data_IF_459636927592
#
_entry.id   IF_459636927592
#
_cell.length_a   1.000
_cell.length_b   1.000
_cell.length_c   1.000
_cell.angle_alpha   90.00
_cell.angle_beta   90.00
_cell.angle_gamma   90.00
#
_symmetry.space_group_name_H-M   'P 1'
#
loop_
_entity.id
_entity.type
_entity.pdbx_description
1 polymer ?
#
# COMPACT_ATOMS: atom_id res chain seq x y z
N UNK A 1 -2.82 -20.35 13.12
CA UNK A 1 -1.52 -19.26 13.45
C UNK A 1 -1.21 -19.10 11.57
N UNK A 2 -1.39 -17.76 11.69
CA UNK A 2 -1.67 -17.34 9.75
C UNK A 2 -0.26 -16.65 9.67
N UNK A 3 1.01 -17.15 8.70
CA UNK A 3 2.22 -16.57 8.22
C UNK A 3 1.56 -15.16 7.27
N UNK A 4 2.06 -14.48 6.94
CA UNK A 4 1.55 -13.46 5.70
C UNK A 4 2.99 -12.77 5.73
N UNK A 5 3.84 -12.25 4.34
CA UNK A 5 4.48 -12.29 4.13
C UNK A 5 3.78 -10.59 3.35
N UNK A 6 4.36 -9.55 3.52
CA UNK A 6 4.10 -8.00 3.37
C UNK A 6 5.58 -7.56 2.28
N UNK A 7 4.66 -7.61 0.76
CA UNK A 7 5.92 -6.75 -0.18
C UNK A 7 5.83 -5.14 0.02
N UNK A 8 6.76 -5.01 -0.07
CA UNK A 8 7.22 -2.97 0.69
C UNK A 8 7.82 -3.06 -0.22
N UNK A 9 7.73 -1.36 -0.65
CA UNK A 9 8.88 -0.94 -1.99
C UNK A 9 9.78 -0.36 -1.11
N UNK A 10 10.10 -0.22 0.44
CA UNK A 10 11.62 0.04 1.05
C UNK A 10 11.52 0.16 2.44
N UNK A 11 12.15 1.12 3.27
CA UNK A 11 12.50 0.83 4.30
C UNK A 11 11.66 1.41 5.50
N UNK A 12 10.93 2.63 4.80
CA UNK A 12 10.06 3.39 5.41
C UNK A 12 8.50 2.28 5.36
N UNK A 13 8.24 1.97 4.56
CA UNK A 13 6.99 0.53 4.63
C UNK A 13 7.66 -0.36 5.02
N UNK A 14 8.58 -1.01 5.67
CA UNK A 14 8.97 -2.14 6.29
C UNK A 14 9.04 -1.39 8.06
N UNK A 15 9.31 -0.46 8.00
CA UNK A 15 9.04 0.31 9.55
C UNK A 15 8.15 0.02 9.77
N UNK A 16 7.03 0.65 8.77
CA UNK A 16 5.61 1.14 9.30
C UNK A 16 4.69 -0.75 9.49
N UNK A 17 5.20 -1.10 8.56
CA UNK A 17 4.85 -2.64 9.02
C UNK A 17 4.66 -3.44 10.28
N UNK A 18 6.66 -3.30 10.51
CA UNK A 18 7.23 -3.95 11.58
C UNK A 18 6.81 -3.43 12.67
N UNK A 19 6.54 -2.06 13.37
CA UNK A 19 6.34 -1.43 14.44
C UNK A 19 5.25 -1.24 15.10
N UNK A 20 4.23 -0.97 13.81
CA UNK A 20 2.55 -0.70 13.93
C UNK A 20 1.96 -1.62 13.54
N UNK A 21 2.23 -2.61 12.30
CA UNK A 21 0.96 -3.83 12.07
C UNK A 21 1.38 -4.64 12.78
N UNK A 22 2.74 -5.53 13.15
CA UNK A 22 2.90 -6.21 13.65
C UNK A 22 2.64 -6.94 14.93
N UNK A 23 2.68 -5.83 15.90
CA UNK A 23 2.35 -6.06 17.47
C UNK A 23 0.54 -6.60 17.78
N UNK A 24 -0.21 -5.53 16.85
CA UNK A 24 -1.74 -5.82 16.77
C UNK A 24 -2.21 -7.16 16.25
N UNK A 25 -1.36 -7.67 14.94
CA UNK A 25 -1.65 -8.82 14.13
C UNK A 25 -1.44 -9.88 15.17
N UNK A 26 -0.06 -9.97 15.69
CA UNK A 26 0.34 -11.41 16.70
C UNK A 26 -0.65 -11.30 17.69
N UNK A 27 -0.58 -10.50 18.20
CA UNK A 27 -1.77 -10.81 19.73
C UNK A 27 -3.52 -12.09 19.02
N UNK A 28 -3.23 -11.50 17.80
CA UNK A 28 -4.79 -12.52 17.07
C UNK A 28 -3.83 -13.32 15.96
N UNK A 29 -2.61 -14.45 16.33
CA UNK A 29 -2.14 -15.37 15.73
C UNK A 29 -2.03 -14.85 14.46
N UNK A 30 -1.92 -13.70 13.47
CA UNK A 30 -1.37 -13.47 12.45
C UNK A 30 -0.01 -12.55 12.36
N UNK A 31 0.82 -13.84 12.28
CA UNK A 31 1.98 -13.20 12.20
C UNK A 31 2.23 -12.62 10.49
N UNK A 32 2.76 -11.06 10.34
CA UNK A 32 3.70 -10.69 9.36
C UNK A 32 4.81 -9.97 9.53
N UNK A 33 5.59 -10.57 8.21
CA UNK A 33 7.16 -10.37 7.78
C UNK A 33 7.05 -9.71 6.81
N UNK A 34 7.46 -8.46 6.68
CA UNK A 34 7.94 -7.40 5.49
C UNK A 34 8.83 -7.74 5.19
N UNK A 35 8.80 -7.54 2.92
CA UNK A 35 9.96 -8.17 2.44
C UNK A 35 10.05 -6.63 1.79
N UNK A 36 11.43 -6.14 1.56
CA UNK A 36 11.55 -5.20 0.41
C UNK A 36 11.78 -5.85 -0.58
N UNK A 37 11.16 -5.40 -1.65
CA UNK A 37 11.69 -5.75 -2.81
C UNK A 37 12.49 -5.23 -3.45
N UNK A 38 13.38 -5.90 -4.64
CA UNK A 38 14.60 -5.17 -4.81
C UNK A 38 14.65 -4.69 -6.53
N UNK A 39 15.09 -3.34 -6.19
CA UNK A 39 14.33 -2.93 -7.99
C UNK A 39 16.00 -2.28 -8.64
N UNK A 40 16.67 -2.42 -8.08
CA UNK A 40 18.59 -2.38 -8.57
C UNK A 40 19.42 -2.18 -7.28
N UNK A 41 20.08 -2.93 -7.85
CA UNK A 41 21.62 -2.34 -6.92
C UNK A 41 21.77 -0.73 -6.95
N UNK A 42 21.79 -0.40 -5.77
CA UNK A 42 22.30 0.94 -5.25
C UNK A 42 20.89 2.40 -5.35
N UNK A 43 19.18 2.07 -5.61
CA UNK A 43 18.36 2.08 -5.78
C UNK A 43 17.29 2.14 -4.37
N UNK A 44 17.42 2.90 -3.16
CA UNK A 44 17.04 2.65 -2.24
C UNK A 44 15.18 3.18 -1.96
N UNK A 45 14.18 2.72 -2.52
CA UNK A 45 12.86 2.88 -2.87
C UNK A 45 12.08 2.89 -4.10
N UNK A 46 11.02 2.60 -4.12
CA UNK A 46 9.57 2.62 -4.84
C UNK A 46 10.33 1.75 -6.06
N UNK A 47 8.85 1.30 -6.93
CA UNK A 47 8.70 -0.29 -7.66
C UNK A 47 9.17 0.58 -8.94
N UNK A 48 10.32 0.20 -9.22
CA UNK A 48 11.16 1.32 -10.85
C UNK A 48 10.58 0.11 -11.76
N UNK A 49 10.40 -0.91 -12.05
CA UNK A 49 9.41 -2.06 -13.01
C UNK A 49 9.31 -3.05 -12.33
N UNK A 50 7.63 -3.78 -13.07
CA UNK A 50 7.10 -4.25 -12.19
C UNK A 50 7.95 -5.56 -12.39
N UNK A 51 8.28 -5.97 -13.80
CA UNK A 51 9.25 -6.84 -14.11
C UNK A 51 10.45 -7.25 -13.58
N UNK A 52 10.80 -6.57 -12.74
CA UNK A 52 11.73 -7.35 -11.44
C UNK A 52 10.91 -7.35 -10.35
N UNK A 53 9.59 -7.07 -10.03
CA UNK A 53 9.35 -7.16 -8.64
C UNK A 53 8.30 -8.78 -8.70
N UNK A 54 7.65 -8.94 -9.99
CA UNK A 54 6.71 -9.64 -10.49
C UNK A 54 7.68 -11.44 -9.78
N UNK A 55 9.05 -11.48 -10.15
CA UNK A 55 9.15 -12.95 -10.08
C UNK A 55 9.79 -12.93 -8.46
N UNK A 56 9.93 -11.98 -7.69
CA UNK A 56 9.66 -12.01 -6.31
C UNK A 56 8.64 -12.32 -5.55
N UNK A 57 7.47 -12.13 -6.11
CA UNK A 57 6.32 -12.12 -5.59
C UNK A 57 5.74 -13.46 -5.66
N UNK A 58 6.28 -13.94 -6.64
CA UNK A 58 5.71 -15.66 -7.07
C UNK A 58 6.47 -16.32 -6.47
N UNK A 59 8.49 -16.34 -6.75
CA UNK A 59 8.92 -16.79 -5.62
C UNK A 59 8.35 -16.79 -4.05
N UNK A 60 7.70 -16.35 -3.43
CA UNK A 60 7.82 -15.89 -2.40
C UNK A 60 6.17 -16.51 -2.40
N UNK A 61 5.17 -16.51 -3.17
CA UNK A 61 4.35 -17.32 -2.58
C UNK A 61 4.42 -18.91 -2.75
N UNK A 62 5.14 -20.10 -4.01
CA UNK A 62 5.50 -20.86 -3.43
C UNK A 62 6.80 -21.35 -2.73
N UNK A 63 7.78 -20.63 -2.19
CA UNK A 63 8.56 -21.00 -0.92
C UNK A 63 7.59 -21.24 0.21
N UNK A 64 6.65 -20.48 0.43
CA UNK A 64 5.66 -21.04 1.51
C UNK A 64 4.38 -20.99 1.33
N UNK A 65 3.60 -21.65 0.72
CA UNK A 65 2.60 -22.45 -0.09
C UNK A 65 1.33 -22.30 1.32
N UNK A 66 1.59 -22.05 2.28
CA UNK A 66 0.91 -22.49 3.73
C UNK A 66 0.75 -21.05 4.41
N UNK A 67 1.83 -19.98 3.80
CA UNK A 67 1.41 -18.24 3.96
C UNK A 67 0.67 -17.37 3.36
N UNK A 68 0.22 -16.40 3.75
CA UNK A 68 -0.16 -15.91 2.56
C UNK A 68 0.90 -14.71 2.21
N UNK A 69 0.70 -14.16 0.89
CA UNK A 69 1.55 -13.44 0.34
C UNK A 69 0.87 -11.61 -0.22
N UNK A 70 1.18 -11.03 0.38
CA UNK A 70 0.40 -9.30 0.29
C UNK A 70 1.46 -8.34 -0.38
N UNK A 71 0.79 -7.31 -0.89
CA UNK A 71 1.84 -6.33 -1.58
C UNK A 71 1.42 -4.73 -0.52
N UNK A 72 2.31 -3.74 -0.24
CA UNK A 72 1.85 -2.91 0.43
C UNK A 72 2.84 -1.67 -0.47
N UNK A 73 1.94 -1.12 -1.86
CA UNK A 73 2.35 -0.29 -2.76
C UNK A 73 1.76 0.90 -3.08
N UNK A 74 2.40 1.96 -3.31
CA UNK A 74 1.87 3.32 -3.00
C UNK A 74 0.98 3.25 -4.58
N UNK A 75 -0.20 3.52 -4.88
CA UNK A 75 -0.86 3.28 -6.29
C UNK A 75 -0.55 4.46 -7.35
N UNK A 76 -0.04 5.48 -7.01
CA UNK A 76 0.75 6.63 -7.91
C UNK A 76 1.69 6.21 -8.12
N UNK A 77 2.88 5.46 -7.23
CA UNK A 77 3.80 5.29 -7.38
C UNK A 77 4.34 4.37 -8.31
N UNK A 78 2.97 3.70 -8.65
CA UNK A 78 3.43 1.93 -9.50
C UNK A 78 3.79 2.25 -10.96
N UNK A 79 4.85 1.58 -11.66
CA UNK A 79 5.19 1.82 -13.06
C UNK A 79 4.29 1.64 -14.08
N UNK A 80 4.65 1.99 -15.04
CA UNK A 80 3.77 2.08 -16.53
C UNK A 80 3.49 0.77 -16.93
N UNK A 81 4.75 -0.34 -16.41
CA UNK A 81 4.46 -1.64 -16.88
C UNK A 81 3.75 -2.68 -15.99
N UNK A 82 3.07 -2.21 -14.88
CA UNK A 82 2.60 -2.31 -13.99
C UNK A 82 0.85 -3.39 -14.50
N UNK A 83 0.64 -4.63 -14.37
CA UNK A 83 -0.56 -5.32 -14.92
C UNK A 83 -1.87 -3.97 -14.81
N UNK A 84 -2.26 -3.74 -15.85
CA UNK A 84 -3.20 -3.28 -16.34
C UNK A 84 -3.14 -1.67 -16.60
N UNK A 85 -2.00 -1.29 -16.13
CA UNK A 85 -1.89 0.74 -16.04
C UNK A 85 -1.58 0.72 -17.36
N UNK A 86 -1.51 0.25 -18.24
CA UNK A 86 -1.81 0.92 -19.60
C UNK A 86 -2.55 0.41 -20.52
N UNK A 87 -3.06 -0.29 -19.94
CA UNK A 87 -4.95 -0.92 -20.68
C UNK A 87 -5.65 0.35 -21.10
N UNK A 88 -6.49 -0.10 -22.38
CA UNK A 88 -7.51 0.84 -22.80
C UNK A 88 -8.58 0.65 -21.89
N UNK A 89 -8.57 -0.45 -20.82
CA UNK A 89 -9.81 -0.19 -19.76
C UNK A 89 -9.22 -0.09 -18.10
N UNK A 90 -7.66 0.97 -18.43
CA UNK A 90 -7.92 1.26 -17.30
C UNK A 90 -9.02 2.66 -16.76
N UNK A 91 -9.25 2.86 -15.77
CA UNK A 91 -10.47 3.81 -15.12
C UNK A 91 -10.03 5.18 -14.85
N UNK A 92 -8.97 5.91 -16.03
CA UNK A 92 -8.33 7.07 -15.13
C UNK A 92 -8.67 7.73 -14.63
N UNK A 93 -10.25 8.37 -14.92
CA UNK A 93 -10.94 9.16 -14.48
C UNK A 93 -11.60 9.08 -13.04
N UNK A 94 -11.63 7.29 -12.72
CA UNK A 94 -12.34 7.23 -11.75
C UNK A 94 -11.52 7.61 -10.23
N UNK A 95 -12.26 7.24 -8.80
CA UNK A 95 -11.49 7.69 -8.18
C UNK A 95 -9.90 6.65 -7.76
N UNK A 96 -9.51 6.89 -6.81
CA UNK A 96 -8.07 6.63 -6.56
C UNK A 96 -8.73 4.81 -5.77
N UNK A 97 -9.73 4.31 -5.19
CA UNK A 97 -10.23 3.18 -4.38
C UNK A 97 -10.59 2.48 -5.90
N UNK A 98 -11.02 3.13 -6.65
CA UNK A 98 -11.58 2.58 -7.94
C UNK A 98 -10.34 1.91 -8.69
N UNK A 99 -9.68 3.22 -8.81
CA UNK A 99 -8.23 2.49 -10.07
C UNK A 99 -7.39 1.41 -8.94
N UNK A 100 -7.34 1.42 -7.82
CA UNK A 100 -6.64 0.32 -6.88
C UNK A 100 -6.98 -0.80 -6.89
N UNK A 101 -8.75 -0.98 -7.01
CA UNK A 101 -9.07 -2.27 -7.57
C UNK A 101 -8.90 -3.00 -8.49
N UNK A 102 -9.11 -2.07 -9.35
CA UNK A 102 -8.98 -2.43 -10.98
C UNK A 102 -7.56 -3.08 -11.18
N UNK A 103 -6.59 -2.23 -10.20
CA UNK A 103 -4.99 -2.53 -10.56
C UNK A 103 -4.85 -4.06 -9.97
N UNK A 104 -5.22 -4.23 -8.43
CA UNK A 104 -5.30 -5.32 -7.68
C UNK A 104 -5.84 -6.36 -8.31
N UNK A 105 -6.83 -6.47 -9.28
CA UNK A 105 -7.89 -7.54 -10.07
C UNK A 105 -7.01 -8.02 -11.47
N UNK A 106 -6.00 -6.69 -11.85
CA UNK A 106 -5.03 -6.99 -12.74
C UNK A 106 -3.50 -8.18 -12.36
N UNK A 107 -3.26 -7.33 -10.97
CA UNK A 107 -1.76 -7.96 -10.29
C UNK A 107 -2.56 -9.61 -10.01
N UNK A 108 -3.63 -9.66 -9.42
CA UNK A 108 -3.62 -10.97 -8.72
C UNK A 108 -4.10 -11.97 -10.47
N UNK A 109 -4.44 -11.65 -11.66
CA UNK A 109 -4.54 -12.53 -12.27
C UNK A 109 -3.03 -12.81 -13.17
N UNK A 110 -2.11 -11.81 -12.87
CA UNK A 110 -0.89 -11.78 -13.74
C UNK A 110 -0.23 -12.35 -13.04
N UNK A 111 -0.46 -12.68 -11.78
CA UNK A 111 0.83 -13.31 -10.35
C UNK A 111 -0.24 -14.68 -10.39
N UNK A 112 -1.43 -15.22 -10.36
CA UNK A 112 -1.87 -15.94 -10.73
C UNK A 112 -1.39 -17.33 -9.25
N UNK A 113 -0.83 -16.48 -8.52
CA UNK A 113 -0.94 -18.08 -6.89
C UNK A 113 -2.04 -18.00 -6.49
N UNK A 114 -1.88 -19.15 -5.71
CA UNK A 114 -3.60 -19.24 -4.75
C UNK A 114 -3.45 -18.43 -3.64
N UNK A 115 -2.23 -18.16 -3.40
CA UNK A 115 -2.24 -17.83 -1.91
C UNK A 115 -1.69 -16.15 -1.90
N UNK A 116 -1.85 -15.78 -2.94
CA UNK A 116 -1.28 -14.04 -3.47
C UNK A 116 -2.78 -13.25 -2.95
N UNK A 117 -2.42 -12.14 -1.94
CA UNK A 117 -3.60 -11.06 -2.04
C UNK A 117 -3.25 -9.79 -2.61
N UNK A 118 -3.12 -9.34 -3.91
CA UNK A 118 -2.75 -7.78 -3.95
C UNK A 118 -3.47 -7.04 -3.23
N UNK A 119 -2.65 -5.99 -2.95
CA UNK A 119 -3.07 -4.50 -1.82
C UNK A 119 -2.16 -3.16 -2.23
N UNK A 120 -3.28 -2.61 -2.65
CA UNK A 120 -2.22 -1.23 -3.05
C UNK A 120 -2.91 0.14 -2.18
N UNK A 121 -1.86 0.91 -1.79
CA UNK A 121 -2.31 1.86 -1.06
C UNK A 121 -2.82 2.75 -1.80
N UNK A 122 -3.89 3.54 -1.56
CA UNK A 122 -4.22 4.83 -2.73
C UNK A 122 -4.24 6.08 -2.76
N UNK A 123 -3.53 6.37 -0.91
CA UNK A 123 -2.48 7.02 -0.94
C UNK A 123 -1.36 6.39 -0.09
N UNK A 124 -0.14 6.90 0.26
CA UNK A 124 0.77 6.91 0.93
C UNK A 124 0.25 6.11 2.79
N UNK A 125 1.03 5.13 3.02
CA UNK A 125 0.67 4.93 4.48
C UNK A 125 0.47 6.12 5.07
N UNK A 126 0.84 7.25 5.24
CA UNK A 126 1.11 8.39 5.54
C UNK A 126 -0.88 8.81 5.56
N UNK A 127 -1.54 8.48 4.72
CA UNK A 127 -3.05 8.63 4.58
C UNK A 127 -3.72 7.71 6.15
N UNK A 128 -2.82 7.08 6.42
CA UNK A 128 -3.73 6.32 7.82
C UNK A 128 -3.62 7.04 9.10
N UNK A 129 -3.03 8.12 8.81
CA UNK A 129 -2.50 9.33 9.77
C UNK A 129 -4.16 9.53 9.76
N UNK A 130 -4.36 9.97 8.76
CA UNK A 130 -6.03 11.16 8.72
C UNK A 130 -7.22 10.18 9.19
N UNK A 131 -6.84 8.69 9.51
CA UNK A 131 -8.19 7.89 10.45
C UNK A 131 -8.43 8.65 11.45
N UNK A 132 -8.05 8.66 12.30
CA UNK A 132 -8.13 10.10 13.50
C UNK A 132 -7.25 10.88 13.98
N UNK A 133 -8.34 11.79 13.23
CA UNK A 133 -7.67 13.18 12.85
C UNK A 133 -7.31 13.98 14.64
N UNK A 134 -8.07 13.41 15.13
CA UNK A 134 -8.23 13.81 17.33
C UNK A 134 -7.21 13.82 17.50
N UNK A 135 -6.12 12.59 17.00
CA UNK A 135 -4.75 12.50 17.99
C UNK A 135 -4.10 13.19 17.49
N UNK A 136 -3.64 14.26 16.56
CA UNK A 136 -3.03 15.32 16.37
C UNK A 136 -2.99 16.81 17.33
N UNK A 137 -3.83 16.70 18.03
CA UNK A 137 -4.20 17.27 19.78
C UNK A 137 -2.34 16.71 20.01
N UNK A 138 -2.09 15.93 20.45
CA UNK A 138 -0.95 15.61 20.95
C UNK A 138 0.04 15.70 20.43
N UNK A 139 0.22 16.80 19.08
CA UNK A 139 1.78 16.34 18.05
C UNK A 139 1.70 17.77 17.69
N UNK A 140 0.67 18.97 18.00
CA UNK A 140 0.35 20.04 17.56
C UNK A 140 -0.08 20.78 18.53
N UNK A 141 0.07 22.60 19.07
CA UNK A 141 -0.19 23.37 19.64
C UNK A 141 -1.48 23.98 19.23
N UNK A 142 -1.66 23.97 17.86
CA UNK A 142 -2.21 24.40 16.66
C UNK A 142 -3.84 24.10 17.09
N UNK A 143 -4.42 24.67 17.19
CA UNK A 143 -5.80 24.01 17.92
C UNK A 143 -7.05 23.49 16.86
N UNK A 144 -6.73 24.51 15.86
CA UNK A 144 -7.50 24.37 14.35
C UNK A 144 -6.85 23.03 13.74
N UNK A 145 -5.83 22.35 13.80
CA UNK A 145 -5.19 21.16 12.60
C UNK A 145 -6.11 20.42 12.94
N UNK A 146 -6.55 19.41 14.06
CA UNK A 146 -7.77 18.27 14.17
C UNK A 146 -8.84 18.26 13.29
N UNK A 147 -9.23 20.02 13.53
CA UNK A 147 -10.79 20.12 13.18
C UNK A 147 -10.58 20.38 11.30
N UNK A 148 -9.36 20.98 11.18
CA UNK A 148 -8.94 21.02 9.50
C UNK A 148 -9.13 19.69 8.96
N UNK A 149 -8.39 18.79 9.66
CA UNK A 149 -8.13 17.43 9.08
C UNK A 149 -9.28 16.31 8.58
N UNK A 150 -10.32 16.61 10.19
CA UNK A 150 -11.27 16.18 10.44
C UNK A 150 -12.61 16.17 9.33
N UNK A 151 -12.01 17.83 8.53
CA UNK A 151 -13.31 18.67 7.96
C UNK A 151 -12.83 18.22 6.22
N UNK A 152 -11.38 18.07 5.84
CA UNK A 152 -10.89 17.56 5.21
C UNK A 152 -11.21 15.94 4.59
N UNK A 153 -11.07 15.01 5.68
CA UNK A 153 -11.32 13.86 5.27
C UNK A 153 -13.25 13.63 4.98
N UNK A 154 -13.83 14.40 6.24
CA UNK A 154 -15.19 14.33 5.49
C UNK A 154 -16.09 14.84 4.35
N UNK A 155 -15.31 15.50 3.51
CA UNK A 155 -15.35 16.22 2.25
C UNK A 155 -14.96 15.23 1.14
N UNK A 156 -13.64 14.88 1.63
CA UNK A 156 -13.63 13.45 0.78
C UNK A 156 -14.00 12.21 1.10
N UNK A 157 -14.65 11.90 1.71
CA UNK A 157 -15.28 10.54 1.73
C UNK A 157 -14.49 9.77 2.89
N UNK A 158 -13.53 9.31 2.73
CA UNK A 158 -12.42 8.54 3.39
C UNK A 158 -11.39 9.16 3.45
N UNK A 159 -10.40 9.29 4.71
CA UNK A 159 -9.02 9.49 4.78
C UNK A 159 -7.87 9.06 3.44
N UNK A 160 -8.13 7.62 2.81
CA UNK A 160 -7.68 7.77 1.72
C UNK A 160 -7.68 8.83 0.30
N UNK A 161 -9.07 9.09 0.27
CA UNK A 161 -9.95 10.40 -0.65
C UNK A 161 -9.25 11.69 -0.23
N UNK A 162 -8.45 11.91 0.38
CA UNK A 162 -8.03 13.08 1.14
C UNK A 162 -6.68 13.63 -0.08
N UNK A 163 -7.04 14.91 -0.90
CA UNK A 163 -6.35 15.08 -1.69
C UNK A 163 -5.90 13.90 -2.48
N UNK A 164 -6.56 13.22 -3.33
CA UNK A 164 -6.80 11.91 -3.94
C UNK A 164 -6.05 12.55 -5.50
N UNK A 165 -5.07 12.94 -5.80
CA UNK A 165 -4.25 13.24 -6.71
C UNK A 165 -3.38 12.51 -6.60
N UNK A 166 -1.95 12.32 -7.59
CA UNK A 166 -0.36 12.31 -8.06
C UNK A 166 0.52 13.38 -7.58
N UNK A 167 -0.45 15.01 -7.70
CA UNK A 167 0.34 16.42 -7.29
C UNK A 167 -0.10 16.63 -5.95
N UNK A 168 -0.48 16.02 -5.08
CA UNK A 168 -0.73 16.49 -3.84
C UNK A 168 -0.97 15.39 -2.73
N UNK A 169 -0.23 14.34 -2.95
CA UNK A 169 0.58 13.14 -2.35
C UNK A 169 1.06 13.91 -0.74
N UNK A 170 1.07 13.53 0.50
CA UNK A 170 1.21 14.18 1.45
C UNK A 170 3.21 14.75 1.64
N UNK A 171 3.89 13.57 0.33
CA UNK A 171 5.28 13.81 1.08
C UNK A 171 5.57 14.79 0.13
#
# INVERSE_FOLDING_TARGET
MSRIYVMVEGQTEEAFVSNLLVPPYARRGRYLTPIIVSTSPGHKGGVVSYAKVKPQIVRQCRQDAGAWVTTLFDLYALPTDFPGKAAPAYPAHASGSAKARYLETQLRQDIAEPNFLPNLLVHEYEALLLTQPAQFEQWTSNAKVPATLAQAVAQAGSPEDVNDSPHKAPS
#
